data_IF_889033225923
#
_entry.id   IF_889033225923
#
_cell.length_a   1.000
_cell.length_b   1.000
_cell.length_c   1.000
_cell.angle_alpha   90.00
_cell.angle_beta   90.00
_cell.angle_gamma   90.00
#
_symmetry.space_group_name_H-M   'P 1'
#
loop_
_entity.id
_entity.type
_entity.pdbx_description
1 polymer ?
#
# COMPACT_ATOMS: atom_id res chain seq x y z
N UNK A 1 -6.55 -14.15 -1.35
CA UNK A 1 -6.75 -13.08 -0.19
C UNK A 1 -5.34 -12.42 -0.25
N UNK A 2 -5.29 -11.23 -1.21
CA UNK A 2 -3.91 -10.74 -0.82
C UNK A 2 -3.26 -10.64 -0.22
N UNK A 3 -1.98 -11.78 -0.01
CA UNK A 3 -1.12 -11.11 1.04
C UNK A 3 -0.29 -10.27 0.09
N UNK A 4 -1.14 -8.80 -0.81
CA UNK A 4 0.57 -7.97 -1.14
C UNK A 4 1.29 -7.81 -0.36
N UNK A 5 2.54 -8.38 -0.30
CA UNK A 5 3.48 -8.01 1.10
C UNK A 5 4.78 -7.16 0.66
N UNK A 6 4.35 -6.98 -1.02
CA UNK A 6 6.05 -5.89 -1.76
C UNK A 6 5.06 -4.29 -1.78
N UNK A 7 5.78 -3.76 -1.50
CA UNK A 7 5.99 -2.38 -2.06
C UNK A 7 6.99 -1.94 -3.21
N UNK A 8 6.46 -1.60 -4.33
CA UNK A 8 7.10 -1.60 -5.48
C UNK A 8 7.82 -0.07 -5.57
N UNK A 9 8.95 0.32 -6.09
CA UNK A 9 9.83 0.96 -6.30
C UNK A 9 9.12 2.06 -6.75
N UNK A 10 9.01 3.63 -5.83
CA UNK A 10 8.84 4.49 -6.34
C UNK A 10 7.40 4.44 -5.57
N UNK A 11 6.98 3.87 -4.96
CA UNK A 11 5.58 3.76 -3.98
C UNK A 11 5.42 4.75 -3.22
N UNK A 12 4.63 6.02 -3.07
CA UNK A 12 5.01 7.35 -2.28
C UNK A 12 5.83 8.45 -2.58
N UNK A 13 6.61 7.99 -3.21
CA UNK A 13 8.34 8.84 -3.68
C UNK A 13 7.59 10.07 -4.61
N UNK A 14 8.16 11.33 -3.73
CA UNK A 14 8.29 12.23 -4.48
C UNK A 14 8.56 12.60 -6.53
N UNK A 15 9.36 12.18 -6.75
CA UNK A 15 10.24 12.16 -7.73
C UNK A 15 9.41 11.42 -8.73
N UNK A 16 8.23 10.07 -8.09
CA UNK A 16 7.67 9.43 -8.78
C UNK A 16 5.72 10.48 -8.93
N UNK A 17 5.84 11.44 -7.88
CA UNK A 17 4.55 12.54 -8.42
C UNK A 17 4.27 12.45 -6.88
N UNK A 18 4.72 11.46 -5.65
CA UNK A 18 3.57 11.48 -4.54
C UNK A 18 4.17 12.78 -3.75
N UNK A 19 3.39 12.66 -2.52
CA UNK A 19 3.66 13.19 -1.00
C UNK A 19 4.05 12.74 -0.08
N UNK A 20 4.17 11.10 -0.24
CA UNK A 20 4.26 10.22 0.80
C UNK A 20 2.86 9.30 0.05
N UNK A 21 2.49 8.01 0.75
CA UNK A 21 1.46 7.26 0.49
C UNK A 21 0.79 6.52 1.88
N UNK A 22 -0.16 6.08 2.16
CA UNK A 22 -0.75 5.26 3.12
C UNK A 22 -0.67 3.84 2.65
N UNK A 23 -0.24 3.05 3.01
CA UNK A 23 -0.42 1.66 2.89
C UNK A 23 -1.91 1.15 3.67
N UNK A 24 -2.67 0.41 2.44
CA UNK A 24 -3.50 -0.33 2.60
C UNK A 24 -3.46 -1.94 3.35
N UNK A 25 -3.87 -2.07 4.93
CA UNK A 25 -3.50 -3.22 5.62
C UNK A 25 -5.32 -3.97 5.73
N UNK A 26 -4.85 -5.32 5.25
CA UNK A 26 -5.64 -6.30 5.57
C UNK A 26 -5.55 -6.89 7.16
N UNK A 27 -6.39 -6.32 8.01
CA UNK A 27 -5.98 -6.99 9.64
C UNK A 27 -7.25 -7.72 9.20
N UNK A 28 -7.15 -8.78 10.97
CA UNK A 28 -7.73 -10.26 10.95
C UNK A 28 -7.32 -10.27 12.48
N UNK A 29 -8.48 -10.51 13.46
CA UNK A 29 -8.44 -10.58 14.51
C UNK A 29 -8.49 -12.22 14.41
N UNK A 30 -7.19 -13.25 15.27
CA UNK A 30 -7.06 -14.81 15.23
C UNK A 30 -7.50 -14.94 16.56
N UNK A 31 -8.60 -16.52 16.71
CA UNK A 31 -8.88 -16.86 18.01
C UNK A 31 -9.63 -16.06 18.56
N UNK A 32 -9.43 -15.20 19.10
CA UNK A 32 -9.79 -13.97 20.41
C UNK A 32 -10.12 -12.82 19.73
N UNK A 33 -11.70 -12.01 20.25
CA UNK A 33 -11.52 -10.65 19.93
C UNK A 33 -10.25 -9.91 20.29
N UNK A 34 -10.38 -8.79 19.53
CA UNK A 34 -8.85 -8.26 19.74
C UNK A 34 -9.30 -6.29 19.22
N UNK A 35 -9.51 -5.44 20.07
CA UNK A 35 -9.13 -4.01 19.78
C UNK A 35 -8.04 -3.90 19.35
N UNK A 36 -8.27 -3.13 18.36
CA UNK A 36 -7.38 -2.18 17.81
C UNK A 36 -7.60 -0.40 18.24
N UNK A 37 -6.36 -0.32 18.59
CA UNK A 37 -6.58 1.43 19.32
C UNK A 37 -5.53 2.28 17.69
N UNK A 38 -6.45 3.39 17.97
CA UNK A 38 -5.36 4.76 17.34
C UNK A 38 -3.66 4.47 17.24
N UNK A 39 -2.98 4.25 16.68
CA UNK A 39 -1.17 4.58 17.00
C UNK A 39 -0.95 3.18 17.36
N UNK A 40 -1.75 2.14 17.14
CA UNK A 40 -0.94 0.63 17.62
C UNK A 40 -0.43 0.81 16.59
N UNK A 41 1.09 -0.28 17.04
CA UNK A 41 2.06 -0.32 15.83
C UNK A 41 1.12 -1.73 15.47
N UNK A 42 0.85 -2.29 13.79
CA UNK A 42 -0.05 -3.30 13.27
C UNK A 42 1.23 -3.86 12.29
N UNK A 43 2.26 -3.28 12.42
CA UNK A 43 3.57 -4.50 11.57
C UNK A 43 4.51 -3.48 11.29
N UNK A 44 5.55 -4.04 10.62
CA UNK A 44 6.99 -3.11 10.20
C UNK A 44 6.83 -3.42 8.77
N UNK A 45 7.71 -2.16 7.89
CA UNK A 45 7.97 -2.25 6.75
C UNK A 45 9.34 -2.20 6.30
N UNK A 46 9.99 -3.25 5.47
CA UNK A 46 11.40 -3.95 5.52
C UNK A 46 11.79 -3.48 3.81
N UNK A 47 13.20 -3.09 4.23
CA UNK A 47 13.67 -2.62 2.61
C UNK A 47 14.64 -3.49 2.39
N UNK A 48 14.54 -3.60 1.06
CA UNK A 48 15.79 -4.84 0.08
C UNK A 48 16.01 -3.68 -0.65
N UNK A 49 17.85 -3.87 -1.02
CA UNK A 49 18.18 -3.17 -2.37
C UNK A 49 17.78 -4.49 -4.00
N UNK A 50 17.47 -3.37 -4.25
CA UNK A 50 17.32 -3.80 -6.11
C UNK A 50 18.52 -4.51 -6.99
N UNK A 51 18.76 -5.23 -7.32
CA UNK A 51 19.60 -5.67 -8.40
C UNK A 51 20.11 -4.70 -9.40
N UNK A 52 19.17 -3.83 -9.94
CA UNK A 52 19.47 -2.64 -10.92
C UNK A 52 18.48 -1.40 -10.30
N UNK A 53 18.45 0.14 -11.11
CA UNK A 53 17.73 0.55 -11.11
C UNK A 53 16.49 0.54 -11.72
N UNK A 54 15.16 0.52 -11.46
CA UNK A 54 13.69 -0.15 -12.48
C UNK A 54 13.76 0.84 -13.27
N UNK A 55 13.49 0.80 -14.46
CA UNK A 55 12.79 1.57 -15.92
C UNK A 55 11.92 2.18 -15.50
N UNK A 56 10.65 1.37 -14.83
CA UNK A 56 9.41 1.62 -14.69
C UNK A 56 8.96 2.07 -12.99
N UNK A 57 8.87 3.60 -12.75
CA UNK A 57 8.75 3.40 -11.11
C UNK A 57 7.33 3.66 -11.05
N UNK A 58 6.87 2.73 -9.97
CA UNK A 58 5.51 3.06 -9.38
C UNK A 58 5.40 4.11 -9.19
N UNK A 59 3.99 4.90 -10.20
CA UNK A 59 3.27 6.20 -10.07
C UNK A 59 3.65 6.98 -11.40
N UNK A 60 5.16 6.41 -11.89
CA UNK A 60 5.35 7.57 -13.46
C UNK A 60 4.05 7.44 -13.92
N UNK A 61 4.05 5.99 -14.27
CA UNK A 61 3.02 5.56 -16.10
C UNK A 61 1.59 5.05 -15.58
N UNK A 62 0.69 5.55 -16.33
CA UNK A 62 -0.77 5.16 -16.53
C UNK A 62 -1.01 3.94 -15.72
N UNK A 63 -1.33 3.41 -14.65
CA UNK A 63 -1.94 2.40 -14.42
C UNK A 63 -1.73 2.08 -12.71
N UNK A 64 -1.40 2.80 -12.06
CA UNK A 64 -0.95 2.79 -10.52
C UNK A 64 -1.97 3.09 -9.71
N UNK A 65 -2.71 1.86 -9.08
CA UNK A 65 -4.00 1.85 -9.02
C UNK A 65 -3.91 2.68 -7.21
N UNK A 66 -2.64 2.39 -6.90
CA UNK A 66 -2.47 3.25 -5.52
C UNK A 66 -1.74 4.47 -4.87
N UNK A 67 -1.13 4.84 -6.50
CA UNK A 67 -0.75 6.02 -6.07
C UNK A 67 -1.34 7.15 -5.96
N UNK A 68 -1.01 8.14 -4.84
CA UNK A 68 -1.97 9.51 -4.31
C UNK A 68 -3.15 9.17 -3.50
N UNK A 69 -3.53 7.93 -3.58
CA UNK A 69 -4.86 7.48 -3.46
C UNK A 69 -5.82 7.72 -1.40
N UNK A 70 -6.41 8.36 -0.90
CA UNK A 70 -6.82 8.28 0.24
C UNK A 70 -7.80 7.18 0.13
N UNK A 71 -8.36 6.05 1.50
CA UNK A 71 -8.97 4.73 1.39
C UNK A 71 -9.65 4.72 0.00
N UNK A 72 -9.29 3.53 -0.71
CA UNK A 72 -9.91 3.15 -1.75
C UNK A 72 -10.51 2.29 -1.51
N UNK A 73 -11.56 1.22 -1.34
CA UNK A 73 -12.38 0.30 -1.67
C UNK A 73 -11.52 -0.73 -2.53
N UNK A 74 -10.94 -1.87 -2.76
CA UNK A 74 -10.79 -2.83 -3.71
C UNK A 74 -11.28 -2.65 -4.84
N UNK A 75 -10.90 -2.93 -6.13
CA UNK A 75 -11.40 -3.30 -7.07
C UNK A 75 -12.05 -4.21 -7.30
N UNK A 76 -12.73 -4.89 -6.46
CA UNK A 76 -14.03 -6.07 -6.47
C UNK A 76 -14.73 -5.42 -6.04
N UNK A 77 -14.79 -4.23 -5.54
CA UNK A 77 -16.34 -3.99 -4.66
C UNK A 77 -16.72 -2.39 -5.90
N UNK A 78 -17.80 -2.56 -5.66
CA UNK A 78 -18.76 -1.62 -6.47
C UNK A 78 -18.75 -0.14 -5.54
N UNK A 79 -18.71 0.93 -6.20
CA UNK A 79 -18.93 2.55 -5.77
C UNK A 79 -20.45 2.10 -5.05
N UNK A 80 -20.79 2.34 -3.78
CA UNK A 80 -21.79 2.78 -3.44
C UNK A 80 -22.30 3.68 -4.23
N UNK A 81 -23.77 3.38 -4.70
CA UNK A 81 -24.57 4.84 -5.77
C UNK A 81 -25.15 5.95 -4.97
#
# INVERSE_FOLDING_TARGET
VHYAGFFDPGFGHSAAGGSGSRAVLEVRSHEVPFILDHGQIVGRLVYEHMLKRPQALYGTDLGSNYQAQGLKLSKHFRAAR
#
